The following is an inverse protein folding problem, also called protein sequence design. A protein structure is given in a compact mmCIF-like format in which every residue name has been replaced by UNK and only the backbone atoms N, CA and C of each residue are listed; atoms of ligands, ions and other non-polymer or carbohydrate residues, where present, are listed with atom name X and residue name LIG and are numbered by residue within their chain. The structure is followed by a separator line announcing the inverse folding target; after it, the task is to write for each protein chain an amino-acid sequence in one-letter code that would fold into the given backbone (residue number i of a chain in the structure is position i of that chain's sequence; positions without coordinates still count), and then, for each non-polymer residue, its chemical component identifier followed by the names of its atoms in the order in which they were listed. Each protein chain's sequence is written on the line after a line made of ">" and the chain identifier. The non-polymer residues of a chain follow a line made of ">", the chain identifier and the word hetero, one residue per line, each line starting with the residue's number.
data_IF_415963608608
#
_entry.id   IF_415963608608
#
_cell.length_a   1.000
_cell.length_b   1.000
_cell.length_c   1.000
_cell.angle_alpha   90.00
_cell.angle_beta   90.00
_cell.angle_gamma   90.00
#
_symmetry.space_group_name_H-M   'P 1'
#
loop_
_entity.id
_entity.type
_entity.pdbx_description
1 polymer ?
#
# COMPACT_ATOMS: atom_id res chain seq x y z
N UNK A 1 -16.23 -17.87 12.61
CA UNK A 1 -15.43 -17.08 11.53
C UNK A 1 -14.52 -17.61 10.90
N UNK A 2 -14.50 -17.52 9.29
CA UNK A 2 -14.00 -17.95 8.31
C UNK A 2 -12.68 -17.35 8.33
N UNK A 3 -11.43 -18.05 7.90
CA UNK A 3 -9.93 -17.14 8.00
C UNK A 3 -9.78 -17.19 6.68
N UNK A 4 -9.28 -16.19 6.24
CA UNK A 4 -8.75 -15.99 4.83
C UNK A 4 -7.57 -15.03 4.55
N UNK A 5 -6.70 -15.39 3.69
CA UNK A 5 -5.17 -15.18 3.30
C UNK A 5 -5.54 -13.60 2.36
N UNK A 6 -4.50 -13.13 2.41
CA UNK A 6 -4.66 -11.82 1.87
C UNK A 6 -3.27 -11.39 1.14
N UNK A 7 -3.32 -11.07 -0.12
CA UNK A 7 -2.29 -10.28 -1.35
C UNK A 7 -2.72 -9.37 -1.47
N UNK A 8 -1.38 -8.05 -0.74
CA UNK A 8 -1.46 -6.72 -1.69
C UNK A 8 -0.65 -6.62 -2.56
N UNK A 9 -1.23 -5.89 -3.73
CA UNK A 9 -0.67 -5.65 -4.64
C UNK A 9 -0.13 -4.45 -4.56
N UNK A 10 1.14 -4.16 -4.38
CA UNK A 10 1.67 -3.12 -3.81
C UNK A 10 2.83 -2.65 -5.09
N UNK A 11 3.34 -3.08 -5.85
CA UNK A 11 3.87 -3.27 -7.02
C UNK A 11 3.83 -2.40 -8.26
N UNK A 12 4.51 -1.34 -8.87
CA UNK A 12 4.06 -0.61 -10.13
C UNK A 12 5.19 0.30 -10.29
N UNK A 13 5.22 0.73 -11.82
CA UNK A 13 6.00 1.82 -12.38
C UNK A 13 6.01 3.35 -11.69
N UNK A 14 5.04 3.32 -11.28
CA UNK A 14 5.00 4.93 -9.92
C UNK A 14 5.10 5.79 -11.41
N UNK A 15 4.75 6.12 -12.03
CA UNK A 15 4.85 6.67 -13.24
C UNK A 15 4.22 8.16 -13.40
N UNK A 16 3.26 8.54 -12.52
CA UNK A 16 2.36 9.44 -12.21
C UNK A 16 3.00 10.18 -11.00
N UNK A 17 3.78 9.52 -10.22
CA UNK A 17 4.54 10.01 -8.87
C UNK A 17 5.95 10.16 -9.46
N UNK A 18 6.75 10.23 -10.88
CA UNK A 18 7.83 10.53 -10.96
C UNK A 18 9.07 9.35 -10.97
N UNK A 19 8.18 7.45 -11.01
CA UNK A 19 9.03 6.69 -10.27
C UNK A 19 8.86 6.61 -8.96
N UNK A 20 8.48 7.20 -7.91
CA UNK A 20 8.77 7.58 -6.46
C UNK A 20 8.07 6.00 -5.76
N UNK A 21 8.84 5.65 -4.71
CA UNK A 21 8.17 4.51 -4.14
C UNK A 21 6.66 4.83 -3.25
N UNK A 22 5.79 4.34 -4.25
CA UNK A 22 4.50 4.92 -3.67
C UNK A 22 3.79 3.84 -2.87
N UNK A 23 4.18 2.49 -2.51
CA UNK A 23 4.02 1.75 -0.99
C UNK A 23 4.11 2.68 0.10
N UNK A 24 5.59 3.43 0.18
CA UNK A 24 6.00 4.24 0.84
C UNK A 24 5.67 5.60 0.92
N UNK A 25 5.05 6.15 0.27
CA UNK A 25 4.32 7.23 0.32
C UNK A 25 3.05 7.78 1.50
N UNK A 26 3.69 8.83 2.23
CA UNK A 26 3.31 9.02 3.84
C UNK A 26 1.53 9.61 3.04
N UNK A 27 0.52 9.87 4.21
CA UNK A 27 -0.40 9.93 3.73
C UNK A 27 -0.82 10.17 5.42
N UNK A 28 -1.77 11.62 5.69
CA UNK A 28 -1.64 11.69 6.94
C UNK A 28 -0.63 11.09 8.40
N UNK A 29 0.31 11.51 7.78
CA UNK A 29 1.60 10.73 8.95
C UNK A 29 1.56 9.28 8.59
N UNK A 30 1.22 8.32 7.80
CA UNK A 30 1.80 6.84 7.76
C UNK A 30 1.93 6.32 6.64
N UNK A 31 2.70 5.29 6.47
CA UNK A 31 2.77 4.82 4.99
C UNK A 31 1.36 4.18 4.19
N UNK A 32 1.19 4.40 3.34
CA UNK A 32 -0.25 4.15 2.07
C UNK A 32 -0.14 3.05 2.23
N UNK A 33 0.86 1.84 2.28
CA UNK A 33 0.90 0.17 2.55
C UNK A 33 0.57 -0.06 3.67
N UNK A 34 0.66 0.75 4.71
CA UNK A 34 0.71 0.48 6.54
C UNK A 34 -1.24 0.62 6.28
N UNK A 35 -1.55 1.52 5.72
CA UNK A 35 -2.99 1.77 5.87
C UNK A 35 -3.77 0.47 5.32
N UNK A 36 -3.74 0.37 3.97
CA UNK A 36 -4.18 -0.91 3.26
C UNK A 36 -4.14 -2.25 4.15
N UNK A 37 -2.48 -2.45 4.71
CA UNK A 37 -2.52 -3.80 5.47
C UNK A 37 -3.25 -3.42 7.11
N UNK A 38 -3.92 -2.34 7.85
CA UNK A 38 -4.89 -2.36 8.84
C UNK A 38 -5.95 -2.68 8.03
N UNK A 39 -6.51 -2.54 7.08
CA UNK A 39 -7.69 -2.99 6.68
C UNK A 39 -7.97 -3.74 6.10
N UNK A 40 -7.43 -4.79 6.03
CA UNK A 40 -7.67 -6.55 5.75
C UNK A 40 -7.75 -6.88 7.05
#
# INVERSE_FOLDING_TARGET
>A
MTAYDVIVLAGGAAKRLGGADKPGVRVGGRALLDRVLAAC
#
